data_IF_058634545302
#
_entry.id   IF_058634545302
#
_cell.length_a   1.000
_cell.length_b   1.000
_cell.length_c   1.000
_cell.angle_alpha   90.00
_cell.angle_beta   90.00
_cell.angle_gamma   90.00
#
_symmetry.space_group_name_H-M   'P 1'
#
loop_
_entity.id
_entity.type
_entity.pdbx_description
1 polymer ?
#
# COMPACT_ATOMS: atom_id res chain seq x y z
N UNK A 1 -15.23 11.04 -51.27
CA UNK A 1 -14.75 11.23 -49.59
C UNK A 1 -14.51 10.00 -48.76
N UNK A 2 -13.59 9.25 -49.18
CA UNK A 2 -13.39 8.08 -48.51
C UNK A 2 -12.78 7.95 -47.16
N UNK A 3 -13.59 7.57 -46.38
CA UNK A 3 -13.33 7.60 -45.28
C UNK A 3 -12.36 5.83 -45.04
N UNK A 4 -11.24 6.37 -44.56
CA UNK A 4 -10.53 5.08 -43.90
C UNK A 4 -10.49 4.91 -42.50
N UNK A 5 -11.51 4.07 -42.20
CA UNK A 5 -11.59 3.64 -40.86
C UNK A 5 -10.55 2.84 -40.24
N UNK A 6 -9.40 3.35 -40.06
CA UNK A 6 -8.18 2.87 -39.91
C UNK A 6 -8.92 2.12 -37.94
N UNK A 7 -8.82 1.14 -38.37
CA UNK A 7 -8.67 0.04 -37.29
C UNK A 7 -7.69 -0.10 -36.34
N UNK A 8 -7.61 0.70 -35.16
CA UNK A 8 -6.66 1.08 -34.51
C UNK A 8 -6.29 -0.20 -33.68
N UNK A 9 -7.36 -1.12 -33.63
CA UNK A 9 -6.54 -2.65 -32.89
C UNK A 9 -5.87 -3.47 -33.89
N UNK A 10 -5.87 -3.46 -34.96
CA UNK A 10 -5.05 -4.16 -35.82
C UNK A 10 -3.56 -3.69 -36.15
N UNK A 11 -3.15 -2.47 -35.47
CA UNK A 11 -1.96 -1.60 -35.66
C UNK A 11 -1.05 -2.92 -34.86
N UNK A 12 0.29 -3.68 -35.49
CA UNK A 12 1.04 -3.91 -34.51
C UNK A 12 1.62 -2.84 -33.06
N UNK A 13 2.03 -1.41 -33.79
CA UNK A 13 2.50 -0.44 -32.66
C UNK A 13 1.53 -0.40 -31.57
N UNK A 14 0.55 -0.40 -31.88
CA UNK A 14 -0.78 -0.26 -30.45
C UNK A 14 -0.71 -1.55 -29.85
N UNK A 15 -0.91 -3.06 -30.23
CA UNK A 15 -0.25 -4.03 -29.39
C UNK A 15 1.29 -4.11 -28.79
N UNK A 16 2.14 -3.31 -28.70
CA UNK A 16 3.53 -2.79 -28.13
C UNK A 16 2.83 -2.11 -27.17
N UNK A 17 1.87 -0.84 -27.01
CA UNK A 17 1.16 -0.14 -26.54
C UNK A 17 0.42 -1.03 -25.02
N UNK A 18 -0.51 -2.16 -25.37
CA UNK A 18 -1.71 -3.16 -24.79
C UNK A 18 -0.39 -3.76 -24.11
N UNK A 19 0.67 -3.99 -24.48
CA UNK A 19 1.22 -4.90 -23.70
C UNK A 19 2.37 -4.26 -22.80
N UNK A 20 2.59 -2.92 -23.31
CA UNK A 20 3.45 -2.33 -22.08
C UNK A 20 2.23 -1.75 -20.90
N UNK A 21 0.97 -1.58 -21.84
CA UNK A 21 -0.15 -1.11 -20.47
C UNK A 21 -0.19 -2.04 -19.43
N UNK A 22 -0.01 -3.96 -19.95
CA UNK A 22 -0.65 -4.80 -19.18
C UNK A 22 0.32 -4.87 -18.27
N UNK A 23 2.27 -4.72 -18.50
CA UNK A 23 3.12 -4.84 -17.79
C UNK A 23 2.81 -3.42 -16.73
N UNK A 24 2.65 -2.54 -16.73
CA UNK A 24 2.58 -1.70 -16.03
C UNK A 24 1.29 -1.93 -14.73
N UNK A 25 0.43 -2.20 -15.06
CA UNK A 25 -0.67 -2.85 -14.56
C UNK A 25 -0.32 -3.98 -13.27
N UNK A 26 0.43 -5.36 -13.79
CA UNK A 26 0.91 -5.75 -12.98
C UNK A 26 2.09 -5.45 -11.98
N UNK A 27 2.96 -4.93 -12.69
CA UNK A 27 3.85 -4.43 -11.71
C UNK A 27 3.13 -3.46 -10.85
N UNK A 28 2.58 -2.33 -11.10
CA UNK A 28 1.93 -1.66 -10.63
C UNK A 28 1.03 -2.26 -9.10
N UNK A 29 0.56 -2.76 -10.16
CA UNK A 29 -0.85 -3.59 -8.86
C UNK A 29 -0.11 -4.60 -7.68
N UNK A 30 0.75 -5.36 -8.10
CA UNK A 30 1.74 -6.14 -7.58
C UNK A 30 2.14 -5.10 -6.20
N UNK A 31 2.85 -4.08 -6.64
CA UNK A 31 3.50 -2.65 -5.82
C UNK A 31 2.21 -2.17 -4.65
N UNK A 32 0.89 -2.07 -5.46
CA UNK A 32 0.06 -1.91 -4.44
C UNK A 32 -0.56 -2.89 -3.41
N UNK A 33 -0.86 -3.82 -3.83
CA UNK A 33 -1.35 -5.03 -2.79
C UNK A 33 -0.37 -5.57 -1.96
N UNK A 34 0.84 -5.42 -2.37
CA UNK A 34 2.46 -5.40 -0.76
C UNK A 34 1.86 -4.72 0.01
N UNK A 35 0.97 -3.14 -0.14
CA UNK A 35 0.62 -2.03 0.76
C UNK A 35 -0.40 -1.99 1.32
N UNK A 36 -1.46 -2.46 0.69
CA UNK A 36 -3.11 -2.21 0.65
C UNK A 36 -3.39 -3.50 1.42
N UNK A 37 -2.58 -4.86 1.33
CA UNK A 37 -3.22 -5.82 1.36
C UNK A 37 -3.33 -6.08 2.74
N UNK A 38 -2.23 -5.82 3.87
CA UNK A 38 -1.83 -5.66 5.19
C UNK A 38 -2.88 -4.86 5.51
N UNK A 39 -3.41 -3.71 4.89
CA UNK A 39 -4.29 -2.65 5.44
C UNK A 39 -5.87 -3.04 5.52
N UNK A 40 -6.00 -3.97 4.81
CA UNK A 40 -7.02 -4.99 4.50
C UNK A 40 -7.16 -5.65 5.64
N UNK A 41 -6.30 -6.25 5.62
CA UNK A 41 -6.52 -7.54 6.67
C UNK A 41 -6.25 -7.03 7.79
N UNK A 42 -5.86 -5.98 8.73
CA UNK A 42 -6.08 -5.96 9.61
C UNK A 42 -7.55 -4.64 10.11
N UNK A 43 -7.79 -4.07 8.75
CA UNK A 43 -9.47 -3.50 9.00
C UNK A 43 -10.45 -4.79 9.03
N UNK A 44 -10.47 -6.17 8.20
CA UNK A 44 -10.90 -6.86 8.41
C UNK A 44 -11.38 -7.83 9.71
N UNK A 45 -9.79 -7.68 10.35
CA UNK A 45 -9.85 -8.02 11.87
C UNK A 45 -10.28 -7.13 12.69
N UNK A 46 -10.47 -5.73 12.78
CA UNK A 46 -11.12 -5.28 13.44
C UNK A 46 -12.56 -5.14 13.62
N UNK A 47 -13.19 -5.65 12.34
CA UNK A 47 -14.40 -5.76 12.21
C UNK A 47 -15.01 -6.77 13.86
N UNK A 48 -15.94 -5.95 14.27
CA UNK A 48 -16.36 -6.61 15.44
C UNK A 48 -15.53 -7.19 16.74
N UNK A 49 -14.68 -6.06 16.61
CA UNK A 49 -14.25 -5.62 17.97
C UNK A 49 -14.56 -4.86 18.63
N UNK A 50 -14.15 -4.48 20.14
CA UNK A 50 -13.81 -3.35 21.00
C UNK A 50 -13.36 -2.60 20.04
N UNK A 51 -12.82 -1.35 21.18
CA UNK A 51 -12.27 -0.21 20.92
C UNK A 51 -11.90 0.41 21.90
N UNK A 52 -10.23 0.63 22.35
CA UNK A 52 -10.39 0.92 23.70
C UNK A 52 -8.46 2.12 22.61
N UNK A 53 -8.14 2.98 23.96
CA UNK A 53 -7.24 3.72 23.94
C UNK A 53 -5.94 3.17 24.14
N UNK A 54 -4.61 3.15 23.09
CA UNK A 54 -3.58 2.62 23.22
C UNK A 54 -2.56 4.07 23.41
N UNK A 55 -1.17 3.73 23.99
CA UNK A 55 -0.19 4.66 23.95
C UNK A 55 0.99 3.88 23.07
N UNK A 56 1.76 4.96 22.39
CA UNK A 56 2.82 4.16 22.10
C UNK A 56 4.02 4.25 23.10
N UNK A 57 4.74 3.43 23.64
CA UNK A 57 5.46 3.24 24.12
C UNK A 57 6.95 3.43 23.69
N UNK A 58 7.39 3.47 22.47
CA UNK A 58 8.54 3.57 22.02
C UNK A 58 8.72 3.04 20.70
N UNK A 59 9.10 3.05 19.76
CA UNK A 59 9.53 3.01 18.30
C UNK A 59 10.51 2.58 18.19
N UNK A 60 11.08 1.48 17.37
CA UNK A 60 12.52 0.94 17.70
C UNK A 60 12.86 1.03 15.93
N UNK A 61 14.10 1.55 15.84
CA UNK A 61 14.44 2.19 14.84
C UNK A 61 15.35 0.62 13.80
N UNK A 62 14.89 0.16 12.84
CA UNK A 62 15.71 -0.62 12.21
C UNK A 62 16.05 -0.21 10.60
N UNK A 63 17.35 -0.73 10.87
CA UNK A 63 18.44 0.08 9.45
C UNK A 63 18.49 -0.90 8.25
N UNK A 64 18.04 -1.20 7.22
CA UNK A 64 18.07 -1.95 6.58
C UNK A 64 19.15 -1.42 4.81
N UNK A 65 20.37 -2.05 4.66
CA UNK A 65 21.57 -1.25 3.82
C UNK A 65 21.40 -2.82 2.41
N UNK A 66 20.42 -2.20 1.46
CA UNK A 66 20.71 -3.23 0.60
C UNK A 66 21.64 -2.76 -0.46
N UNK A 67 22.69 -3.60 -0.61
CA UNK A 67 23.35 -3.75 -1.91
C UNK A 67 24.89 -4.17 -1.74
N UNK A 68 25.24 -4.29 -2.90
CA UNK A 68 26.47 -5.21 -2.27
C UNK A 68 28.08 -4.62 -2.53
N UNK A 69 27.64 -3.33 -2.58
CA UNK A 69 28.67 -2.41 -2.29
C UNK A 69 28.08 -1.09 -1.03
N UNK A 70 28.63 -1.00 -0.01
CA UNK A 70 28.37 0.35 0.59
C UNK A 70 28.02 1.25 0.34
N UNK A 71 27.71 1.43 -1.02
CA UNK A 71 27.37 3.10 -1.35
C UNK A 71 26.24 3.64 -0.84
N UNK A 72 26.32 4.52 0.29
CA UNK A 72 25.05 5.25 1.05
C UNK A 72 24.01 5.37 0.29
N UNK A 73 23.48 4.82 -0.76
CA UNK A 73 22.53 5.65 -1.64
C UNK A 73 21.07 4.70 -1.23
N UNK A 74 21.01 3.61 -0.60
CA UNK A 74 20.03 2.69 -0.46
C UNK A 74 19.89 2.38 1.36
N UNK A 75 19.88 3.41 1.89
CA UNK A 75 19.49 3.18 3.34
C UNK A 75 17.60 3.07 3.76
N UNK A 76 17.31 2.61 4.16
CA UNK A 76 16.46 2.48 4.20
C UNK A 76 16.26 2.29 6.21
N UNK A 77 15.46 3.07 6.70
CA UNK A 77 14.68 3.05 8.16
C UNK A 77 13.09 2.15 8.22
N UNK A 78 13.66 1.60 8.93
CA UNK A 78 11.80 1.46 9.28
C UNK A 78 11.74 0.89 11.16
N UNK A 79 10.89 1.26 11.19
CA UNK A 79 10.47 0.85 12.94
C UNK A 79 9.16 0.17 12.94
N UNK A 80 9.50 -0.92 14.24
CA UNK A 80 8.48 -1.37 15.17
C UNK A 80 8.13 -0.45 16.22
N UNK A 81 7.07 -0.26 16.27
CA UNK A 81 6.13 0.90 16.89
C UNK A 81 5.57 0.03 18.03
N UNK A 82 5.84 0.12 19.59
CA UNK A 82 5.45 -0.87 20.77
C UNK A 82 3.80 0.09 21.50
N UNK A 83 3.20 -0.48 21.29
CA UNK A 83 1.81 0.10 21.90
C UNK A 83 1.62 -0.67 23.15
N UNK A 84 0.88 0.37 24.03
CA UNK A 84 0.42 -0.46 25.47
C UNK A 84 -0.61 0.10 25.30
N UNK A 85 -1.87 -0.81 25.80
CA UNK A 85 -3.29 -0.38 25.97
C UNK A 85 -3.45 -1.19 27.53
N UNK A 86 -4.44 -0.64 27.80
CA UNK A 86 -5.40 -1.41 28.81
C UNK A 86 -6.81 -2.13 29.22
N UNK A 87 -7.09 -3.13 29.68
CA UNK A 87 -8.50 -3.56 29.23
C UNK A 87 -8.54 -4.14 30.44
N UNK A 88 -9.80 -3.72 30.93
CA UNK A 88 -10.25 -4.06 32.76
C UNK A 88 -9.20 -4.79 33.79
N UNK A 89 -8.17 -3.41 33.69
CA UNK A 89 -6.94 -3.11 34.63
C UNK A 89 -5.95 -4.05 34.42
N UNK A 90 -5.59 -4.64 33.37
CA UNK A 90 -4.67 -5.11 32.56
C UNK A 90 -4.06 -4.72 31.32
N UNK A 91 -2.79 -4.45 31.44
CA UNK A 91 -1.97 -3.76 30.70
C UNK A 91 -1.55 -4.87 29.64
N UNK A 92 -1.63 -4.80 28.50
CA UNK A 92 -1.68 -5.25 27.01
C UNK A 92 0.15 -4.17 26.68
N UNK A 93 1.01 -5.31 26.04
CA UNK A 93 1.75 -4.46 25.35
C UNK A 93 1.50 -5.41 23.55
N UNK A 94 2.13 -4.33 22.60
CA UNK A 94 2.02 -5.14 21.22
C UNK A 94 2.87 -4.50 20.34
N UNK A 95 4.00 -4.98 19.45
CA UNK A 95 4.60 -4.87 18.78
C UNK A 95 3.82 -4.60 17.21
N UNK A 96 3.80 -3.25 16.63
CA UNK A 96 3.45 -3.09 15.57
C UNK A 96 4.40 -2.32 14.69
N UNK A 97 4.62 -3.21 13.18
CA UNK A 97 5.55 -2.76 11.98
C UNK A 97 4.71 -1.44 11.62
N UNK A 98 5.32 -0.48 11.35
CA UNK A 98 5.18 0.23 11.05
C UNK A 98 5.68 1.00 9.96
N UNK A 99 6.82 0.44 9.19
CA UNK A 99 7.05 0.93 7.80
C UNK A 99 8.18 1.66 8.36
N UNK A 100 8.54 2.78 7.30
CA UNK A 100 9.05 3.97 7.29
C UNK A 100 8.17 5.05 8.33
N UNK A 101 7.17 5.08 8.89
CA UNK A 101 6.86 5.71 9.68
C UNK A 101 7.15 6.04 11.17
N UNK A 102 7.56 7.02 11.70
CA UNK A 102 7.89 6.73 13.18
C UNK A 102 6.58 7.27 13.85
N UNK A 103 6.45 6.98 15.29
CA UNK A 103 5.47 7.37 16.07
C UNK A 103 6.40 8.02 17.33
N UNK A 104 5.62 8.98 17.88
CA UNK A 104 6.24 9.43 19.02
C UNK A 104 5.74 9.28 20.68
N UNK A 105 6.78 8.70 21.18
CA UNK A 105 6.50 7.99 22.82
C UNK A 105 5.44 8.89 23.24
N UNK A 106 4.21 8.18 23.81
CA UNK A 106 2.78 8.84 24.40
C UNK A 106 1.80 9.52 23.04
N UNK A 107 1.82 8.85 21.95
CA UNK A 107 1.12 9.38 21.17
C UNK A 107 -0.08 8.27 20.84
N UNK A 108 -1.47 9.07 21.20
CA UNK A 108 -2.72 8.09 21.15
C UNK A 108 -2.72 7.16 19.88
N UNK A 109 -2.79 5.83 20.32
CA UNK A 109 -3.42 4.93 19.35
C UNK A 109 -4.62 4.83 19.29
N UNK A 110 -6.08 3.92 18.51
CA UNK A 110 -6.98 3.08 18.90
C UNK A 110 -6.34 1.94 18.33
N UNK A 111 -6.94 1.28 19.44
CA UNK A 111 -6.77 -0.41 19.60
C UNK A 111 -8.16 -1.29 19.57
N UNK A 112 -8.17 -1.93 18.72
CA UNK A 112 -9.46 -3.04 18.72
C UNK A 112 -9.05 -4.11 18.95
N UNK A 113 -9.96 -4.39 20.17
CA UNK A 113 -9.68 -5.62 20.35
C UNK A 113 -11.00 -6.62 20.69
N UNK A 114 -10.68 -8.43 20.82
CA UNK A 114 -11.75 -9.38 21.16
C UNK A 114 -11.62 -9.66 22.60
N UNK A 115 -12.71 -9.30 23.25
CA UNK A 115 -12.92 -9.73 24.63
C UNK A 115 -11.98 -11.37 25.35
N UNK A 116 -12.27 -12.16 23.93
CA UNK A 116 -11.63 -13.24 23.94
C UNK A 116 -10.50 -13.45 24.01
N UNK A 117 -9.47 -12.42 23.34
CA UNK A 117 -8.37 -12.84 23.06
C UNK A 117 -7.53 -11.36 23.01
N UNK A 118 -7.89 -10.84 23.94
CA UNK A 118 -7.27 -9.36 24.46
C UNK A 118 -6.04 -9.35 23.47
N UNK A 119 -5.16 -10.15 24.13
CA UNK A 119 -3.68 -9.81 23.99
C UNK A 119 -3.51 -9.88 22.08
N UNK A 120 -4.65 -10.35 21.10
CA UNK A 120 -4.38 -10.44 19.56
C UNK A 120 -5.34 -8.85 19.19
N UNK A 121 -4.51 -7.87 19.58
CA UNK A 121 -5.31 -6.84 18.59
C UNK A 121 -4.89 -6.29 17.68
N UNK A 122 -5.11 -4.94 17.74
CA UNK A 122 -5.12 -4.57 15.81
C UNK A 122 -5.34 -3.14 16.34
N UNK A 123 -4.08 -2.17 15.75
CA UNK A 123 -4.13 -1.08 15.74
C UNK A 123 -4.43 -0.45 14.38
N UNK A 124 -4.91 0.99 14.60
CA UNK A 124 -4.96 1.64 13.90
C UNK A 124 -4.09 2.33 13.01
N UNK A 125 -2.56 2.31 13.54
CA UNK A 125 -1.50 2.77 12.75
C UNK A 125 -0.88 1.40 11.90
N UNK A 126 -1.13 0.28 12.27
CA UNK A 126 -1.43 -0.71 11.26
C UNK A 126 -2.10 -0.36 10.05
N UNK A 127 -2.85 -0.07 10.20
CA UNK A 127 -4.13 0.32 8.60
C UNK A 127 -3.01 1.73 7.91
N UNK A 128 -2.42 2.25 8.40
CA UNK A 128 -2.29 3.79 7.70
C UNK A 128 -0.82 3.53 6.87
N UNK A 129 -0.36 2.53 6.30
CA UNK A 129 0.27 2.49 5.13
C UNK A 129 0.29 2.68 3.67
N UNK A 130 0.79 3.52 4.00
CA UNK A 130 0.79 4.30 2.14
C UNK A 130 1.50 3.65 1.46
N UNK A 131 1.04 3.60 -0.03
CA UNK A 131 1.45 2.55 -1.15
C UNK A 131 2.64 4.29 -1.96
N UNK A 132 3.52 3.12 -1.85
CA UNK A 132 4.88 4.09 -2.74
C UNK A 132 4.72 4.55 -3.96
N UNK A 133 4.54 6.02 -3.98
CA UNK A 133 4.39 6.72 -5.45
C UNK A 133 4.82 5.88 -6.39
N UNK A 134 5.69 5.31 -6.96
CA UNK A 134 5.94 4.75 -8.31
C UNK A 134 4.95 3.70 -8.21
N UNK A 135 4.53 2.81 -7.14
CA UNK A 135 3.85 1.57 -7.50
C UNK A 135 2.10 2.46 -8.00
N UNK A 136 1.93 3.73 -7.14
CA UNK A 136 0.39 4.19 -7.83
C UNK A 136 0.51 4.83 -9.41
N UNK A 137 2.02 5.06 -9.57
CA UNK A 137 2.25 5.90 -10.66
C UNK A 137 1.94 5.19 -12.26
N UNK A 138 2.69 3.85 -11.39
CA UNK A 138 2.81 2.50 -12.64
C UNK A 138 1.50 2.00 -13.00
N UNK A 139 0.77 1.92 -12.04
CA UNK A 139 -0.76 1.56 -11.77
C UNK A 139 -1.81 2.21 -12.25
N UNK A 140 -1.49 3.69 -12.47
CA UNK A 140 -2.18 4.49 -13.39
C UNK A 140 -1.81 4.78 -14.49
N UNK A 141 -0.74 4.94 -14.88
CA UNK A 141 -0.31 4.89 -16.18
C UNK A 141 -0.10 3.61 -17.09
N UNK A 142 -0.78 2.15 -16.78
CA UNK A 142 -1.16 1.13 -17.09
C UNK A 142 -2.62 1.40 -17.43
N UNK A 143 -3.30 1.90 -16.29
CA UNK A 143 -4.46 1.98 -16.59
C UNK A 143 -5.27 3.10 -17.27
N UNK A 144 -4.30 4.17 -17.44
CA UNK A 144 -4.60 5.08 -18.40
C UNK A 144 -4.34 4.49 -19.99
N UNK A 145 -3.21 3.95 -20.36
CA UNK A 145 -2.82 3.25 -21.31
C UNK A 145 -3.53 2.52 -21.99
N UNK A 146 -4.05 1.40 -21.18
CA UNK A 146 -5.39 0.52 -21.38
C UNK A 146 -7.01 1.31 -21.89
N UNK A 147 -7.21 2.18 -20.48
CA UNK A 147 -7.96 2.96 -21.31
C UNK A 147 -7.85 3.50 -23.24
N UNK A 148 -6.65 4.28 -23.15
CA UNK A 148 -6.37 4.84 -24.51
C UNK A 148 -6.52 3.92 -24.86
N UNK A 149 -6.22 2.73 -25.53
CA UNK A 149 -6.35 1.92 -26.16
C UNK A 149 -7.57 1.36 -26.32
N UNK A 150 -8.74 1.03 -25.68
CA UNK A 150 -9.85 0.40 -25.36
C UNK A 150 -10.88 1.65 -25.66
N UNK A 151 -10.68 2.68 -25.90
CA UNK A 151 -11.25 4.12 -26.51
C UNK A 151 -11.40 4.04 -27.77
N UNK A 152 -12.50 3.80 -29.02
CA UNK A 152 -12.67 4.43 -30.30
C UNK A 152 -12.05 5.19 -30.30
N UNK A 153 -10.72 5.69 -30.86
CA UNK A 153 -10.78 7.41 -31.15
C UNK A 153 -10.88 7.30 -32.47
N UNK A 154 -11.72 7.60 -33.60
CA UNK A 154 -11.75 7.85 -34.78
C UNK A 154 -11.09 9.56 -34.90
N UNK A 155 -10.22 9.38 -35.52
CA UNK A 155 -9.27 10.35 -35.83
C UNK A 155 -10.30 10.61 -37.25
N UNK A 156 -10.86 11.40 -37.53
CA UNK A 156 -11.54 11.84 -38.43
C UNK A 156 -10.48 13.04 -39.19
N UNK A 157 -9.81 12.76 -40.21
CA UNK A 157 -9.04 13.73 -41.17
C UNK A 157 -10.04 14.19 -41.92
N UNK A 158 -10.15 15.83 -41.23
CA UNK A 158 -11.01 16.55 -42.46
C UNK A 158 -10.68 17.03 -44.18
#
# INVERSE_FOLDING_TARGET
>A
MTRIVKDYRRNPENKKALYLAIVFLILGGLGCLKYILPDIIAWTQSIGCEQTTGYVKYSEQYDYYSGRYRKASNHTVTYDTIVEYTIDDQTYTQTVYTGTNYFSMGESVKVYYKKSNPENAVTDIAMKRTPTFPSVFLFGLGAALLILYLLPFKIVDD
#
